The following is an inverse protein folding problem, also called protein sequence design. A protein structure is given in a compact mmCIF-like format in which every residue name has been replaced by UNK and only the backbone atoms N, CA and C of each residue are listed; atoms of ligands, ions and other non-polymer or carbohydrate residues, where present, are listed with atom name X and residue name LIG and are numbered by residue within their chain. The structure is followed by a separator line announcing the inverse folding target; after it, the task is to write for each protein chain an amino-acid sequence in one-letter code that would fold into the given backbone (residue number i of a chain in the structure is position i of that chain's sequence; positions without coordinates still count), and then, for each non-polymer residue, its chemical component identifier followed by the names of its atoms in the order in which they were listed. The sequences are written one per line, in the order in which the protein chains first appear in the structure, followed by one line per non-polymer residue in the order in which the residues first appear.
data_IF_397251931183
#
_entry.id   IF_397251931183
#
_cell.length_a   1.000
_cell.length_b   1.000
_cell.length_c   1.000
_cell.angle_alpha   90.00
_cell.angle_beta   90.00
_cell.angle_gamma   90.00
#
_symmetry.space_group_name_H-M   'P 1'
#
loop_
_entity.id
_entity.type
_entity.pdbx_description
1 polymer ?
#
# COMPACT_ATOMS: atom_id res chain seq x y z
N UNK A 1 -6.46 5.40 -12.58
CA UNK A 1 -6.87 5.50 -11.26
C UNK A 1 -8.11 4.75 -11.30
N UNK A 2 -8.29 4.37 -10.33
CA UNK A 2 -9.78 3.39 -9.98
C UNK A 2 -10.32 4.17 -8.89
N UNK A 3 -11.43 5.31 -8.99
CA UNK A 3 -11.70 6.01 -8.33
C UNK A 3 -12.88 5.27 -7.35
N UNK A 4 -13.10 5.48 -6.17
CA UNK A 4 -14.15 4.83 -5.32
C UNK A 4 -14.72 3.32 -5.42
N UNK A 5 -13.47 1.88 -6.02
CA UNK A 5 -13.47 1.15 -6.23
C UNK A 5 -14.32 0.17 -5.42
N UNK A 6 -14.47 0.72 -4.04
CA UNK A 6 -15.46 -0.11 -2.98
C UNK A 6 -16.87 0.02 -3.95
N UNK A 7 -17.07 1.09 -4.70
CA UNK A 7 -18.59 1.22 -5.68
C UNK A 7 -19.17 0.45 -6.62
N UNK A 8 -17.94 -0.19 -7.05
CA UNK A 8 -17.81 -0.81 -8.14
C UNK A 8 -17.93 -2.31 -8.18
N UNK A 9 -18.90 -2.91 -8.67
CA UNK A 9 -19.10 -4.48 -8.94
C UNK A 9 -18.14 -5.15 -8.65
N UNK A 10 -18.44 -6.41 -7.50
CA UNK A 10 -17.10 -7.47 -7.43
C UNK A 10 -17.17 -8.42 -8.43
N UNK A 11 -17.53 -8.25 -10.21
CA UNK A 11 -16.68 -8.34 -11.23
C UNK A 11 -15.96 -7.70 -12.02
N UNK A 12 -16.08 -6.42 -11.79
CA UNK A 12 -15.44 -4.99 -11.93
C UNK A 12 -13.90 -4.96 -11.28
N UNK A 13 -14.35 -5.07 -9.62
CA UNK A 13 -13.39 -5.21 -8.83
C UNK A 13 -12.44 -6.61 -9.37
N UNK A 14 -12.94 -7.76 -9.84
CA UNK A 14 -11.59 -8.75 -9.99
C UNK A 14 -11.43 -8.86 -11.63
N UNK A 15 -11.99 -8.05 -12.06
CA UNK A 15 -10.81 -7.99 -13.26
C UNK A 15 -9.77 -6.85 -13.63
N UNK A 16 -10.10 -6.12 -12.37
CA UNK A 16 -9.37 -4.63 -12.30
C UNK A 16 -8.18 -5.69 -11.58
N UNK A 17 -8.01 -6.43 -10.45
CA UNK A 17 -7.70 -7.49 -10.09
C UNK A 17 -6.19 -8.34 -10.89
N UNK A 18 -7.17 -8.83 -11.55
CA UNK A 18 -6.56 -9.43 -12.49
C UNK A 18 -5.61 -8.68 -13.29
N UNK A 19 -5.87 -7.83 -14.30
CA UNK A 19 -4.98 -6.75 -15.06
C UNK A 19 -3.63 -6.15 -14.15
N UNK A 20 -4.01 -5.90 -13.09
CA UNK A 20 -3.12 -5.58 -11.78
C UNK A 20 -2.14 -6.89 -12.14
N UNK A 21 -2.51 -8.12 -12.00
CA UNK A 21 -1.18 -9.06 -11.72
C UNK A 21 -0.52 -9.57 -13.11
N UNK A 22 -1.85 -9.84 -14.25
CA UNK A 22 -1.77 -10.81 -15.33
C UNK A 22 -0.96 -9.46 -16.53
N UNK A 23 -1.09 -7.99 -16.30
CA UNK A 23 -0.54 -7.28 -17.01
C UNK A 23 -1.40 -7.06 -18.61
N UNK A 24 -2.62 -7.68 -18.35
CA UNK A 24 -2.94 -8.12 -19.58
C UNK A 24 -4.82 -8.28 -19.30
N UNK A 25 -5.84 -7.98 -20.24
CA UNK A 25 -7.23 -7.84 -20.58
C UNK A 25 -7.30 -8.67 -21.43
N UNK A 26 -8.56 -9.33 -20.90
CA UNK A 26 -9.39 -10.65 -22.16
C UNK A 26 -10.57 -9.81 -22.05
N UNK A 27 -10.89 -9.42 -23.40
CA UNK A 27 -12.07 -9.00 -24.19
C UNK A 27 -12.76 -9.59 -25.19
N UNK A 28 -14.03 -9.91 -25.25
CA UNK A 28 -14.73 -10.98 -26.28
C UNK A 28 -13.77 -11.99 -26.69
N UNK A 29 -12.81 -12.74 -25.81
CA UNK A 29 -11.88 -13.74 -26.12
C UNK A 29 -10.51 -13.17 -26.84
N UNK A 30 -10.27 -11.81 -26.47
CA UNK A 30 -9.36 -11.77 -27.25
C UNK A 30 -8.13 -11.04 -26.07
N UNK A 31 -7.10 -11.25 -25.72
CA UNK A 31 -5.87 -10.84 -25.13
C UNK A 31 -5.83 -9.88 -25.48
N UNK A 32 -5.70 -8.78 -24.81
CA UNK A 32 -4.80 -7.16 -24.58
C UNK A 32 -3.94 -7.09 -24.09
N UNK A 33 -2.77 -7.07 -23.76
CA UNK A 33 -1.94 -6.47 -23.07
C UNK A 33 -1.41 -5.41 -22.82
N UNK A 34 -1.36 -4.62 -21.39
CA UNK A 34 -1.61 -3.73 -20.92
C UNK A 34 -0.04 -2.84 -20.94
N UNK A 35 -0.09 -1.21 -21.70
CA UNK A 35 1.22 -1.09 -21.45
C UNK A 35 2.19 -0.45 -20.26
N UNK A 36 3.25 -0.51 -20.46
CA UNK A 36 4.50 0.09 -19.37
C UNK A 36 4.81 1.17 -19.23
N UNK A 37 5.06 1.56 -18.05
CA UNK A 37 4.33 1.11 -16.71
C UNK A 37 3.08 1.08 -16.53
N UNK A 38 2.20 0.22 -16.00
CA UNK A 38 0.81 -0.21 -15.90
C UNK A 38 1.09 -0.34 -14.01
N UNK A 39 0.10 0.98 -13.44
CA UNK A 39 -0.10 0.74 -11.98
C UNK A 39 -1.88 0.89 -11.84
N UNK A 40 -2.02 0.59 -10.85
CA UNK A 40 -3.28 1.05 -10.10
C UNK A 40 -3.51 1.80 -9.29
N UNK A 41 -4.12 3.00 -9.03
CA UNK A 41 -4.29 3.66 -7.99
C UNK A 41 -5.68 3.38 -7.80
N UNK A 42 -6.20 3.07 -6.33
CA UNK A 42 -7.82 3.31 -6.03
C UNK A 42 -7.73 4.00 -5.17
N UNK A 43 -8.86 4.55 -4.91
CA UNK A 43 -9.48 5.02 -3.59
C UNK A 43 -10.54 4.13 -2.81
N UNK A 44 -10.72 4.41 -1.89
CA UNK A 44 -12.16 4.04 -0.75
C UNK A 44 -12.23 5.30 -0.31
N UNK A 45 -13.85 5.61 0.08
CA UNK A 45 -14.54 6.52 0.38
C UNK A 45 -15.13 5.51 2.00
N UNK A 46 -14.44 5.54 3.07
CA UNK A 46 -14.67 4.68 4.40
C UNK A 46 -15.93 5.06 5.06
N UNK A 47 -16.55 6.23 4.72
CA UNK A 47 -17.70 6.89 5.69
C UNK A 47 -19.03 6.32 4.43
N UNK A 48 -18.86 6.09 3.13
CA UNK A 48 -20.38 5.86 2.76
C UNK A 48 -20.07 3.95 2.53
N UNK A 49 -20.92 3.53 3.31
CA UNK A 49 -21.59 2.17 3.61
C UNK A 49 -22.50 1.74 2.53
N UNK A 50 -23.70 2.98 2.50
CA UNK A 50 -25.01 2.22 1.20
C UNK A 50 -24.13 2.09 -0.18
N UNK A 51 -24.74 1.17 -0.76
CA UNK A 51 -24.17 1.08 -2.39
C UNK A 51 -23.05 0.09 -2.07
N UNK A 52 -22.02 -0.19 -1.17
CA UNK A 52 -20.94 -0.36 -1.67
C UNK A 52 -20.51 -1.73 -1.53
N UNK A 53 -19.66 -2.27 -2.21
CA UNK A 53 -19.11 -3.69 -2.30
C UNK A 53 -17.73 -3.91 -1.70
N UNK A 54 -17.28 -4.10 0.10
CA UNK A 54 -16.06 -4.10 0.49
C UNK A 54 -15.09 -4.89 -0.06
N UNK A 55 -13.49 -4.36 -0.73
CA UNK A 55 -12.69 -5.36 -1.06
C UNK A 55 -12.80 -6.72 -0.01
N UNK A 56 -12.55 -7.87 0.01
CA UNK A 56 -12.05 -8.95 0.54
C UNK A 56 -10.64 -9.15 0.95
N UNK A 57 -10.31 -9.59 1.99
CA UNK A 57 -9.19 -9.21 2.70
C UNK A 57 -8.12 -9.75 1.46
N UNK A 58 -8.30 -10.79 0.72
CA UNK A 58 -7.49 -11.50 0.08
C UNK A 58 -7.32 -10.31 -1.31
N UNK A 59 -7.94 -9.61 -1.55
CA UNK A 59 -7.58 -8.74 -2.66
C UNK A 59 -7.28 -7.32 -2.39
N UNK A 60 -7.42 -6.91 -1.16
CA UNK A 60 -6.29 -5.90 -0.29
C UNK A 60 -5.14 -6.18 -0.45
N UNK A 61 -4.65 -7.20 -0.22
CA UNK A 61 -3.32 -7.80 0.39
C UNK A 61 -2.88 -7.91 -1.56
N UNK A 62 -3.10 -7.35 -2.26
CA UNK A 62 -2.59 -7.58 -3.74
C UNK A 62 -2.14 -5.73 -4.00
N UNK A 63 -2.90 -4.57 -3.39
CA UNK A 63 -2.16 -2.90 -3.28
C UNK A 63 -1.11 -3.80 -2.28
N UNK A 64 -0.43 -2.96 -2.85
CA UNK A 64 1.49 -2.69 -2.77
C UNK A 64 1.45 -2.00 -1.12
N UNK A 65 0.54 -0.81 -1.13
CA UNK A 65 0.33 0.22 0.46
C UNK A 65 -1.09 0.52 0.25
N UNK A 66 -1.15 1.01 1.50
CA UNK A 66 -2.59 1.67 1.91
C UNK A 66 -2.28 3.16 2.12
N UNK A 67 -2.12 4.22 1.86
CA UNK A 67 -2.17 5.59 2.51
C UNK A 67 -3.52 5.93 2.73
N UNK A 68 -3.80 6.54 4.08
CA UNK A 68 -4.96 7.54 4.70
C UNK A 68 -4.70 8.87 3.91
N UNK A 69 -5.47 9.75 3.49
CA UNK A 69 -5.79 10.81 3.16
C UNK A 69 -6.55 11.40 4.23
N UNK A 70 -6.21 12.35 5.25
CA UNK A 70 -6.92 13.12 5.93
C UNK A 70 -7.00 14.21 5.74
N UNK A 71 -8.02 15.39 6.70
CA UNK A 71 -8.28 16.74 5.98
C UNK A 71 -7.18 17.33 6.17
N UNK A 72 -6.82 18.45 4.73
CA UNK A 72 -5.91 19.49 5.12
C UNK A 72 -5.58 19.99 6.11
N UNK A 73 -4.45 20.32 6.58
CA UNK A 73 -4.53 21.60 7.55
C UNK A 73 -5.18 23.10 7.10
N UNK A 74 -5.03 23.72 8.26
CA UNK A 74 -5.51 25.33 7.42
C UNK A 74 -4.80 25.63 6.42
N UNK A 75 -3.46 25.76 6.54
CA UNK A 75 -2.86 26.32 5.10
C UNK A 75 -2.79 26.06 3.94
N UNK A 76 -2.67 24.40 3.98
CA UNK A 76 -3.32 23.77 3.13
C UNK A 76 -4.72 23.85 2.31
N UNK A 77 -5.55 24.35 3.44
CA UNK A 77 -6.72 24.22 2.89
C UNK A 77 -6.90 25.52 2.14
N UNK A 78 -6.19 26.65 2.95
CA UNK A 78 -6.28 27.80 1.91
C UNK A 78 -5.84 28.08 0.83
N UNK A 79 -4.63 27.42 0.60
CA UNK A 79 -3.96 27.27 -0.65
C UNK A 79 -5.14 26.72 -1.77
N UNK A 80 -5.59 25.59 -1.28
CA UNK A 80 -6.83 24.86 -2.20
C UNK A 80 -8.02 25.75 -2.53
N UNK A 81 -8.06 26.36 -2.02
CA UNK A 81 -9.61 27.83 -2.17
C UNK A 81 -8.01 28.97 -3.17
N UNK A 82 -7.22 29.77 -2.95
CA UNK A 82 -6.91 30.32 -4.17
C UNK A 82 -6.64 29.22 -5.45
N UNK A 83 -6.00 28.30 -5.09
CA UNK A 83 -5.59 27.67 -6.23
C UNK A 83 -7.05 26.78 -7.39
N UNK A 84 -7.72 26.85 -6.88
CA UNK A 84 -8.88 25.65 -7.62
C UNK A 84 -10.46 26.48 -7.38
N UNK A 85 -9.97 27.75 -7.16
CA UNK A 85 -11.25 28.57 -7.14
C UNK A 85 -10.98 29.83 -8.30
N UNK A 86 -9.40 30.22 -8.52
CA UNK A 86 -9.08 31.28 -9.36
C UNK A 86 -9.30 31.17 -10.55
N UNK A 87 -9.03 32.27 -11.46
CA UNK A 87 -9.31 32.08 -13.09
C UNK A 87 -8.92 31.07 -13.84
N UNK A 88 -7.32 30.85 -13.06
CA UNK A 88 -6.29 30.09 -14.02
C UNK A 88 -6.26 28.59 -13.63
N UNK A 89 -6.42 28.00 -14.07
CA UNK A 89 -6.04 26.45 -14.03
C UNK A 89 -4.78 25.89 -14.45
N UNK A 90 -4.45 25.61 -12.86
CA UNK A 90 -2.75 25.17 -13.40
C UNK A 90 -3.13 23.14 -13.88
N UNK A 91 -2.91 23.02 -14.79
CA UNK A 91 -2.55 21.60 -14.90
C UNK A 91 -1.18 21.06 -14.55
N UNK A 92 -1.27 19.89 -13.72
CA UNK A 92 -0.36 18.90 -13.65
C UNK A 92 0.57 18.55 -14.48
N UNK A 93 2.08 18.79 -14.51
CA UNK A 93 3.15 18.64 -15.74
C UNK A 93 3.67 17.22 -15.74
N UNK A 94 3.49 16.85 -16.52
CA UNK A 94 4.67 15.25 -16.39
C UNK A 94 6.01 15.35 -16.14
N UNK A 95 6.76 14.77 -14.87
CA UNK A 95 7.95 14.94 -14.41
C UNK A 95 8.84 14.46 -14.64
N UNK A 96 8.55 12.89 -15.11
CA UNK A 96 9.57 11.87 -16.11
C UNK A 96 8.35 11.66 -17.20
N UNK A 97 9.05 10.68 -17.95
CA UNK A 97 9.00 10.16 -18.89
C UNK A 97 8.43 8.36 -18.62
N UNK A 98 8.01 8.06 -18.98
CA UNK A 98 7.67 6.26 -19.06
C UNK A 98 9.25 5.55 -18.87
N UNK A 99 9.70 5.83 -19.53
CA UNK A 99 10.96 4.94 -19.95
C UNK A 99 12.39 5.66 -18.53
N UNK A 100 11.94 6.28 -18.03
CA UNK A 100 12.59 6.87 -16.98
C UNK A 100 12.01 6.15 -15.62
N UNK A 101 10.79 6.17 -15.84
CA UNK A 101 10.04 5.53 -14.70
C UNK A 101 10.42 3.72 -14.37
N UNK A 102 10.86 3.16 -15.71
CA UNK A 102 11.12 1.82 -16.00
C UNK A 102 12.46 1.37 -15.49
N UNK A 103 12.77 2.35 -16.24
CA UNK A 103 14.64 2.67 -15.84
C UNK A 103 14.13 2.75 -14.16
N UNK A 104 13.88 3.78 -13.08
CA UNK A 104 14.08 3.82 -12.04
C UNK A 104 13.36 2.47 -11.36
N UNK A 105 12.23 2.02 -11.60
CA UNK A 105 12.26 0.52 -11.06
C UNK A 105 12.90 -1.00 -10.98
N UNK A 106 13.45 -0.71 -12.97
CA UNK A 106 14.37 -1.79 -12.37
C UNK A 106 15.64 -1.66 -11.82
N UNK A 107 15.63 -0.48 -11.24
CA UNK A 107 17.37 -0.11 -10.19
C UNK A 107 16.78 -0.36 -8.74
N UNK A 108 15.47 -0.12 -8.34
CA UNK A 108 14.91 -0.49 -7.07
C UNK A 108 15.42 -1.89 -7.25
N UNK A 109 14.60 -2.50 -7.87
CA UNK A 109 14.92 -4.10 -7.36
C UNK A 109 15.97 -4.56 -7.38
N UNK A 110 17.53 -3.60 -8.31
CA UNK A 110 18.91 -4.18 -7.86
C UNK A 110 19.84 -3.87 -6.82
N UNK A 111 18.95 -2.92 -6.09
CA UNK A 111 19.58 -1.88 -4.87
C UNK A 111 19.90 -3.42 -4.16
N UNK A 112 20.87 -3.81 -3.46
CA UNK A 112 21.40 -4.22 -2.16
C UNK A 112 20.76 -3.99 -1.17
N UNK A 113 20.40 -5.34 -0.45
CA UNK A 113 19.69 -5.15 1.23
C UNK A 113 20.79 -5.99 1.61
N UNK A 114 20.62 -5.05 2.72
CA UNK A 114 21.47 -6.04 3.72
C UNK A 114 20.88 -7.25 4.59
N UNK A 115 21.61 -7.86 5.57
CA UNK A 115 20.43 -9.08 5.78
C UNK A 115 20.44 -8.52 7.09
N UNK A 116 20.81 -7.08 7.93
CA UNK A 116 19.85 -6.83 9.19
C UNK A 116 18.23 -6.22 8.66
N UNK A 117 18.47 -5.69 7.43
CA UNK A 117 17.10 -5.32 6.97
C UNK A 117 16.20 -6.48 6.53
N UNK A 118 17.05 -7.81 5.99
CA UNK A 118 16.01 -8.58 5.93
C UNK A 118 14.81 -9.13 6.81
N UNK A 119 16.14 -10.07 7.55
CA UNK A 119 15.63 -10.21 9.46
C UNK A 119 14.68 -9.09 10.22
N UNK A 120 14.73 -7.83 9.91
CA UNK A 120 13.64 -6.86 10.70
C UNK A 120 12.28 -7.17 9.64
N UNK A 121 12.37 -7.08 7.88
CA UNK A 121 11.53 -7.22 7.54
C UNK A 121 10.65 -8.84 7.82
N UNK A 122 11.45 -9.77 8.09
CA UNK A 122 10.77 -11.22 8.54
C UNK A 122 9.97 -10.94 9.88
N UNK A 123 11.29 -10.33 10.72
CA UNK A 123 10.37 -10.42 11.90
C UNK A 123 8.94 -9.72 12.37
N UNK A 124 8.94 -8.33 11.39
CA UNK A 124 8.13 -7.65 11.76
C UNK A 124 6.76 -8.52 11.23
N UNK A 125 6.94 -9.35 10.08
CA UNK A 125 5.77 -9.66 9.50
C UNK A 125 5.35 -10.75 9.98
N UNK A 126 6.41 -11.70 10.44
CA UNK A 126 5.79 -12.93 11.05
C UNK A 126 5.24 -12.34 12.70
N UNK A 127 5.66 -11.85 13.47
CA UNK A 127 5.11 -11.00 14.71
C UNK A 127 3.73 -10.52 14.41
N UNK A 128 3.44 -10.23 13.11
CA UNK A 128 1.81 -9.62 12.59
C UNK A 128 0.95 -10.63 12.51
N UNK A 129 1.61 -12.45 12.60
CA UNK A 129 0.75 -13.56 12.44
C UNK A 129 0.22 -13.94 13.45
N UNK A 130 -0.89 -14.22 13.68
CA UNK A 130 -1.71 -14.64 15.09
C UNK A 130 -0.86 -16.26 15.37
N UNK A 131 -0.20 -17.11 14.45
CA UNK A 131 0.19 -18.55 14.61
C UNK A 131 1.52 -18.83 14.27
N UNK A 132 2.25 -17.52 14.62
CA UNK A 132 3.33 -17.11 14.61
C UNK A 132 4.38 -17.79 15.73
N UNK A 133 5.19 -18.30 16.24
CA UNK A 133 5.75 -18.36 17.73
C UNK A 133 6.56 -16.83 17.83
N UNK A 134 5.35 -16.23 19.08
CA UNK A 134 5.98 -14.65 19.76
C UNK A 134 4.87 -14.38 18.80
N UNK A 135 3.46 -14.39 17.80
CA UNK A 135 2.76 -13.99 17.19
C UNK A 135 1.82 -13.08 18.45
N UNK A 136 1.19 -12.07 17.52
CA UNK A 136 0.31 -11.22 18.66
C UNK A 136 -0.90 -12.04 18.83
N UNK A 137 -1.85 -12.14 20.10
CA UNK A 137 -2.79 -12.59 20.19
C UNK A 137 -4.43 -12.12 19.99
N UNK A 138 -3.59 -10.06 19.76
CA UNK A 138 -5.28 -9.33 19.26
C UNK A 138 -5.40 -9.58 17.97
N UNK A 139 -4.20 -9.97 16.95
CA UNK A 139 -4.55 -10.23 15.42
C UNK A 139 -5.54 -11.65 15.32
N UNK A 140 -6.49 -11.40 14.77
CA UNK A 140 -7.22 -12.53 13.91
C UNK A 140 -6.62 -13.05 12.72
N UNK A 141 -5.88 -12.22 11.84
CA UNK A 141 -5.61 -12.52 10.57
C UNK A 141 -4.59 -11.45 10.20
N UNK A 142 -3.60 -11.93 9.70
CA UNK A 142 -2.23 -11.18 9.70
C UNK A 142 -1.38 -11.41 8.22
N UNK A 143 -0.29 -11.09 7.98
CA UNK A 143 0.45 -10.77 6.24
C UNK A 143 0.63 -11.95 6.18
N UNK A 144 0.95 -12.39 5.01
CA UNK A 144 0.91 -13.08 4.11
C UNK A 144 2.35 -12.81 3.77
N UNK A 145 3.03 -13.86 2.86
CA UNK A 145 4.39 -13.45 2.01
C UNK A 145 4.56 -12.14 1.34
N UNK A 146 3.73 -11.71 0.70
CA UNK A 146 3.23 -10.69 -0.30
C UNK A 146 3.69 -9.42 0.29
N UNK A 147 3.33 -9.39 1.85
CA UNK A 147 3.69 -8.13 2.77
C UNK A 147 5.13 -8.08 2.74
N UNK A 148 6.16 -9.30 3.30
CA UNK A 148 7.41 -9.17 3.10
C UNK A 148 8.08 -8.54 1.65
N UNK A 149 7.16 -9.24 0.89
CA UNK A 149 7.57 -8.50 -0.68
C UNK A 149 7.27 -7.22 -1.05
N UNK A 150 6.09 -6.93 -0.34
CA UNK A 150 5.91 -5.47 -0.26
C UNK A 150 6.92 -4.37 0.58
N UNK A 151 7.36 -5.03 1.47
CA UNK A 151 8.22 -4.08 2.10
C UNK A 151 9.67 -3.80 1.72
N UNK A 152 9.95 -5.51 1.09
CA UNK A 152 11.23 -4.97 0.34
C UNK A 152 11.43 -4.18 -0.90
N UNK A 153 10.63 -3.93 -1.64
CA UNK A 153 10.64 -3.09 -3.04
C UNK A 153 10.00 -1.76 -2.12
N UNK A 154 9.18 -1.65 -1.16
CA UNK A 154 9.10 -0.19 -0.65
C UNK A 154 10.67 0.33 0.11
N UNK A 155 11.36 -0.25 0.92
CA UNK A 155 12.52 0.51 1.58
C UNK A 155 13.32 0.34 0.49
N UNK A 156 13.50 -0.29 -0.64
CA UNK A 156 14.44 -0.36 -1.74
C UNK A 156 14.43 0.98 -2.67
N UNK A 157 12.74 1.33 -2.80
CA UNK A 157 12.25 2.38 -2.93
C UNK A 157 12.50 3.86 -2.52
N UNK A 158 12.54 3.64 -1.27
CA UNK A 158 12.99 5.09 -0.19
C UNK A 158 14.09 5.39 -0.20
N UNK A 159 14.93 3.67 -0.35
CA UNK A 159 16.23 4.35 -0.21
C UNK A 159 16.54 5.07 -1.22
N UNK A 160 15.79 4.72 -2.56
CA UNK A 160 16.79 5.34 -4.11
C UNK A 160 16.13 6.58 -3.84
N UNK A 161 14.70 6.84 -3.60
CA UNK A 161 14.36 8.42 -3.67
C UNK A 161 15.14 9.54 -2.78
N UNK A 162 15.74 9.03 -1.15
CA UNK A 162 17.00 9.65 -0.88
C UNK A 162 18.20 9.85 -0.89
N UNK A 163 18.28 8.79 -2.31
CA UNK A 163 19.74 9.09 -2.85
C UNK A 163 20.79 7.82 -2.27
N UNK A 164 20.36 7.33 -1.54
CA UNK A 164 20.80 6.30 -0.82
C UNK A 164 20.82 4.38 -1.69
N UNK A 165 22.41 4.35 -1.32
CA UNK A 165 22.57 3.20 -2.14
C UNK A 165 22.07 1.49 -1.01
N UNK A 166 21.40 1.88 -0.48
CA UNK A 166 20.84 0.42 0.04
C UNK A 166 19.85 0.75 1.67
N UNK A 167 18.65 0.34 2.21
CA UNK A 167 17.91 0.60 2.67
C UNK A 167 18.50 0.50 4.16
N UNK A 168 17.74 1.14 5.10
CA UNK A 168 18.22 0.97 6.88
C UNK A 168 16.92 0.26 7.39
N UNK A 169 16.61 -0.25 8.43
CA UNK A 169 15.80 -0.97 9.78
C UNK A 169 14.77 0.18 9.66
N UNK A 170 15.58 1.70 9.66
CA UNK A 170 14.29 2.82 10.21
C UNK A 170 12.96 2.98 8.84
N UNK A 171 13.62 2.85 7.70
CA UNK A 171 12.91 2.49 6.17
C UNK A 171 11.52 1.02 6.78
N UNK A 172 11.94 0.33 6.99
CA UNK A 172 10.84 -0.65 7.74
C UNK A 172 10.10 -0.38 8.46
N UNK A 173 10.57 0.62 10.21
CA UNK A 173 9.68 0.48 10.71
C UNK A 173 8.85 1.77 9.96
N UNK A 174 9.45 2.73 8.88
CA UNK A 174 8.55 3.99 8.74
C UNK A 174 7.17 3.16 7.40
N UNK A 175 7.45 2.72 7.41
CA UNK A 175 6.96 1.70 5.71
C UNK A 175 6.08 0.37 6.39
N UNK A 176 6.32 0.47 7.43
CA UNK A 176 5.12 -0.49 8.35
C UNK A 176 4.00 -0.49 8.53
N UNK A 177 3.47 0.84 8.49
CA UNK A 177 2.29 0.85 8.81
C UNK A 177 1.30 0.70 7.23
N UNK A 178 1.99 1.61 6.23
CA UNK A 178 1.29 1.90 4.98
C UNK A 178 1.06 0.83 4.11
N UNK A 179 1.76 -0.14 4.77
CA UNK A 179 2.47 -2.04 4.15
C UNK A 179 1.45 -3.36 5.02
N UNK A 180 1.36 -2.91 5.83
CA UNK A 180 0.73 -3.71 6.70
C UNK A 180 -0.67 -3.35 7.10
N UNK A 181 -1.24 -2.22 7.29
CA UNK A 181 -3.12 -2.39 7.89
C UNK A 181 -3.66 -2.66 7.05
N UNK A 182 -3.46 -2.85 5.92
CA UNK A 182 -4.55 -3.59 5.08
C UNK A 182 -4.96 -4.95 5.02
N UNK A 183 -3.56 -5.64 5.59
CA UNK A 183 -3.30 -7.22 5.44
C UNK A 183 -3.46 -7.93 6.88
N UNK A 184 -3.81 -7.07 7.53
CA UNK A 184 -4.29 -7.20 9.20
C UNK A 184 -5.79 -6.99 9.83
N UNK A 185 -6.08 -7.75 10.66
CA UNK A 185 -7.57 -7.99 11.38
C UNK A 185 -7.00 -7.85 12.61
N UNK A 186 -8.26 -6.89 13.54
CA UNK A 186 -7.71 -7.78 15.05
C UNK A 186 -9.25 -8.62 15.63
N UNK A 187 -8.80 -9.13 16.26
CA UNK A 187 -9.70 -10.14 16.94
C UNK A 187 -11.07 -9.08 17.63
N UNK A 188 -11.80 -9.99 17.96
CA UNK A 188 -13.58 -9.25 18.15
C UNK A 188 -12.91 -8.62 19.74
N UNK A 189 -12.03 -9.14 20.49
CA UNK A 189 -11.81 -9.03 22.08
C UNK A 189 -11.10 -7.82 21.89
N UNK A 190 -9.64 -7.48 20.97
CA UNK A 190 -8.95 -6.66 20.86
C UNK A 190 -9.46 -5.08 20.41
N UNK A 191 -10.38 -5.47 19.40
CA UNK A 191 -11.75 -4.13 18.81
C UNK A 191 -12.52 -3.80 19.92
N UNK A 192 -13.48 -4.76 21.07
CA UNK A 192 -14.08 -4.15 22.17
C UNK A 192 -13.28 -3.24 23.32
N UNK A 193 -11.70 -3.53 23.24
CA UNK A 193 -10.60 -3.26 24.59
C UNK A 193 -10.21 -1.46 23.62
N UNK A 194 -11.09 -1.51 22.49
CA UNK A 194 -10.28 0.00 21.54
C UNK A 194 -9.50 -0.26 20.78
N UNK A 195 -8.46 -1.19 20.59
CA UNK A 195 -7.09 -1.32 20.22
C UNK A 195 -7.27 -0.88 18.83
N UNK A 196 -6.32 -0.21 18.36
CA UNK A 196 -6.64 -0.18 16.72
C UNK A 196 -5.63 -0.76 15.64
N UNK A 197 -5.67 -0.79 14.18
CA UNK A 197 -4.48 -1.48 13.96
C UNK A 197 -3.15 -1.25 13.58
N UNK A 198 -3.34 0.52 13.58
CA UNK A 198 -2.19 1.46 14.04
C UNK A 198 -1.50 0.92 15.19
N UNK A 199 -1.91 1.23 16.62
CA UNK A 199 -1.37 0.77 17.78
C UNK A 199 -0.80 -0.80 17.85
N UNK A 200 -1.25 -1.51 17.09
CA UNK A 200 -0.69 -2.92 16.97
C UNK A 200 0.53 -2.85 16.65
N UNK A 201 0.76 -2.35 15.00
CA UNK A 201 1.65 -2.42 14.57
C UNK A 201 2.98 -1.36 15.12
N UNK A 202 2.50 -0.40 15.94
CA UNK A 202 3.69 0.47 16.90
C UNK A 202 3.80 -0.27 18.04
N UNK A 203 3.21 -1.18 18.48
CA UNK A 203 3.68 -2.10 19.51
C UNK A 203 4.65 -3.46 18.45
N UNK A 204 4.26 -3.71 17.83
CA UNK A 204 5.01 -4.41 16.90
C UNK A 204 6.53 -3.85 16.29
N UNK A 205 6.62 -2.89 16.06
CA UNK A 205 7.52 -1.97 15.79
C UNK A 205 8.80 -2.14 17.27
N UNK A 206 8.57 -1.68 18.27
CA UNK A 206 9.57 -1.64 19.15
C UNK A 206 9.76 -2.61 19.57
N UNK A 207 9.25 -3.99 18.93
CA UNK A 207 10.57 -5.88 19.24
C UNK A 207 11.68 -5.74 18.18
N UNK A 208 11.15 -4.56 17.06
CA UNK A 208 12.42 -4.59 16.14
C UNK A 208 13.55 -3.71 16.11
N UNK A 209 12.96 -2.30 16.56
CA UNK A 209 14.18 -1.46 16.62
C UNK A 209 14.55 -1.25 18.19
#
# INVERSE_FOLDING_TARGET
MADEINRASPRTQSALLQAMQEQHITVAGARHDLPKPFHVLATQNPLEQEGTYPLPEAQLDRFLMEIDVDYPDRDAERRILFETTGADETLAKASMNAEILIAAQRLVRRLPVGDSVVEAILSLVRAARPDADGGDKLIAWGPGPRASQSLMLAVRARALLDGRLAPSIDDVLDLAEPVLKHRMALTFAARADGRTIPDVIRQLKTRIG
#
